data_IF_818484387846
#
_entry.id   IF_818484387846
#
_cell.length_a   1.000
_cell.length_b   1.000
_cell.length_c   1.000
_cell.angle_alpha   90.00
_cell.angle_beta   90.00
_cell.angle_gamma   90.00
#
_symmetry.space_group_name_H-M   'P 1'
#
loop_
_entity.id
_entity.type
_entity.pdbx_description
1 polymer ?
#
# COMPACT_ATOMS: atom_id res chain seq x y z
N UNK A 1 3.74 -23.83 7.98
CA UNK A 1 3.46 -22.74 6.44
C UNK A 1 3.02 -21.23 7.33
N UNK A 2 3.77 -20.66 6.93
CA UNK A 2 4.18 -19.05 7.51
C UNK A 2 2.71 -18.16 6.91
N UNK A 3 1.40 -17.65 7.61
CA UNK A 3 0.60 -17.04 7.20
C UNK A 3 1.29 -15.74 6.58
N UNK A 4 1.42 -15.82 4.86
CA UNK A 4 1.89 -14.63 3.98
C UNK A 4 1.31 -13.03 4.57
N UNK A 5 1.52 -13.03 5.72
CA UNK A 5 0.32 -11.82 5.81
C UNK A 5 0.66 -10.64 5.14
N UNK A 6 -0.35 -10.14 3.85
CA UNK A 6 0.07 -9.11 2.97
C UNK A 6 -1.12 -8.18 3.56
N UNK A 7 -0.20 -7.06 3.94
CA UNK A 7 -1.15 -5.62 4.21
C UNK A 7 -1.51 -4.83 3.02
N UNK A 8 -2.23 -4.21 3.29
CA UNK A 8 -3.11 -2.72 2.09
C UNK A 8 -2.90 -1.84 3.08
N UNK A 9 -2.35 -0.71 2.21
CA UNK A 9 -1.88 0.14 2.83
C UNK A 9 -2.40 1.13 1.90
N UNK A 10 -3.46 2.22 2.42
CA UNK A 10 -3.86 3.47 1.84
C UNK A 10 -3.67 4.66 2.60
N UNK A 11 -3.62 5.77 1.94
CA UNK A 11 -3.38 7.31 2.63
C UNK A 11 -4.82 7.94 2.02
N UNK A 12 -5.38 8.03 3.46
CA UNK A 12 -6.57 8.65 3.77
C UNK A 12 -6.71 10.08 3.69
N UNK A 13 -5.74 11.06 4.93
CA UNK A 13 -5.33 12.29 4.74
C UNK A 13 -4.69 12.75 3.68
N UNK A 14 -4.81 14.24 3.18
CA UNK A 14 -4.32 15.14 2.34
C UNK A 14 -2.53 15.68 2.33
N UNK A 15 -2.12 16.35 1.47
CA UNK A 15 -1.04 16.67 2.10
C UNK A 15 -0.24 17.86 2.35
N UNK A 16 -1.35 18.69 3.40
CA UNK A 16 -1.44 19.71 3.91
C UNK A 16 -0.79 19.94 5.18
N UNK A 17 0.20 20.84 6.06
CA UNK A 17 0.66 20.35 7.29
C UNK A 17 0.68 19.26 8.04
N UNK A 18 1.92 18.69 6.74
CA UNK A 18 2.19 17.19 7.16
C UNK A 18 3.59 17.43 7.68
N UNK A 19 4.50 16.89 8.89
CA UNK A 19 5.56 16.93 9.04
C UNK A 19 6.24 16.06 8.51
N UNK A 20 7.83 16.90 7.72
CA UNK A 20 8.71 16.47 6.87
C UNK A 20 9.00 15.11 7.27
N UNK A 21 9.39 14.36 8.20
CA UNK A 21 9.90 12.89 8.23
C UNK A 21 8.62 12.34 8.01
N UNK A 22 7.17 12.26 8.29
CA UNK A 22 6.16 11.47 7.73
C UNK A 22 6.00 11.89 6.30
N UNK A 23 5.94 12.47 5.98
CA UNK A 23 5.90 13.30 4.31
C UNK A 23 6.87 12.31 3.53
N UNK A 24 8.20 12.29 4.06
CA UNK A 24 8.91 11.49 3.32
C UNK A 24 8.84 9.97 3.44
N UNK A 25 8.62 9.28 4.71
CA UNK A 25 7.94 8.12 4.92
C UNK A 25 7.17 7.56 3.73
N UNK A 26 5.93 8.54 3.92
CA UNK A 26 4.69 8.12 2.71
C UNK A 26 5.49 8.44 1.55
N UNK A 27 6.01 9.19 1.61
CA UNK A 27 6.85 9.36 -0.60
C UNK A 27 7.36 7.99 -0.75
N UNK A 28 8.69 7.28 0.10
CA UNK A 28 9.23 6.22 0.09
C UNK A 28 8.21 4.88 0.02
N UNK A 29 6.97 4.84 0.68
CA UNK A 29 6.18 4.17 0.59
C UNK A 29 5.26 4.26 -0.31
N UNK A 30 5.62 5.19 -1.47
CA UNK A 30 4.83 5.75 -2.84
C UNK A 30 3.13 6.19 -2.22
N UNK A 31 2.98 6.38 -1.35
CA UNK A 31 1.59 7.38 -0.86
C UNK A 31 1.47 8.25 -1.02
N UNK A 32 2.01 8.77 -2.43
CA UNK A 32 2.21 10.69 -2.84
C UNK A 32 0.97 11.35 -2.78
N UNK A 33 -0.63 10.39 -2.96
CA UNK A 33 -1.86 11.41 -2.98
C UNK A 33 -2.67 10.23 -2.52
N UNK A 34 -3.59 11.04 -1.62
CA UNK A 34 -5.08 10.51 -1.01
C UNK A 34 -5.45 9.43 -2.19
N UNK A 35 -6.34 8.59 -1.64
CA UNK A 35 -6.60 7.82 -1.98
C UNK A 35 -5.44 6.70 -3.20
N UNK A 36 -4.22 6.64 -2.71
CA UNK A 36 -3.18 5.86 -3.04
C UNK A 36 -3.03 4.85 -2.12
N UNK A 37 -3.43 3.85 -2.64
CA UNK A 37 -3.06 2.49 -2.35
C UNK A 37 -2.13 1.98 -2.42
N UNK A 38 -1.04 0.86 -1.72
CA UNK A 38 -0.18 -0.49 -1.91
C UNK A 38 -0.32 -1.49 -1.13
N UNK A 39 0.18 -2.30 -1.56
CA UNK A 39 0.20 -3.83 -1.24
C UNK A 39 1.45 -3.78 -0.97
N UNK A 40 2.06 -4.56 0.62
CA UNK A 40 3.20 -4.91 0.52
C UNK A 40 3.08 -6.14 1.85
N UNK A 41 4.25 -6.74 1.71
CA UNK A 41 4.56 -8.05 2.69
C UNK A 41 5.72 -7.18 3.84
N UNK A 42 5.02 -7.60 5.06
CA UNK A 42 5.50 -6.71 6.23
C UNK A 42 6.57 -7.69 6.89
N UNK A 43 7.64 -6.80 6.20
CA UNK A 43 8.77 -6.54 7.35
C UNK A 43 8.99 -5.85 8.09
N UNK A 44 10.05 -6.16 8.99
CA UNK A 44 10.26 -5.17 10.31
C UNK A 44 10.53 -3.79 10.00
N UNK A 45 11.12 -3.36 9.08
CA UNK A 45 11.04 -1.79 8.41
C UNK A 45 9.76 -1.19 8.14
N UNK A 46 9.05 -1.95 6.92
CA UNK A 46 7.51 -1.67 6.52
C UNK A 46 6.98 -1.45 7.81
N UNK A 47 6.64 -2.39 8.91
CA UNK A 47 6.04 -2.02 10.39
C UNK A 47 5.99 -0.97 10.58
N UNK A 48 7.39 -0.59 10.62
CA UNK A 48 8.22 0.71 11.55
C UNK A 48 7.50 1.69 10.78
N UNK A 49 7.60 1.89 9.55
CA UNK A 49 7.19 2.93 8.52
C UNK A 49 5.83 3.14 8.61
N UNK A 50 4.72 1.87 8.68
CA UNK A 50 3.33 2.31 8.80
C UNK A 50 2.82 2.81 10.10
N UNK A 51 3.79 2.18 11.06
CA UNK A 51 3.22 3.01 12.24
C UNK A 51 3.15 3.95 12.59
N UNK A 52 4.88 4.72 11.80
CA UNK A 52 4.62 6.10 11.80
C UNK A 52 4.25 7.00 11.05
N UNK A 53 3.44 6.64 10.26
CA UNK A 53 2.48 7.40 9.12
C UNK A 53 1.05 7.09 9.63
N UNK A 54 1.14 5.81 10.86
CA UNK A 54 -0.64 5.37 10.81
C UNK A 54 -1.86 6.80 10.81
N UNK A 55 -1.30 7.83 11.45
CA UNK A 55 -2.58 9.11 11.46
C UNK A 55 -3.08 9.70 10.27
N UNK A 56 -2.43 9.24 8.99
CA UNK A 56 -2.46 9.32 7.77
C UNK A 56 -2.86 8.68 6.63
N UNK A 57 -2.66 7.45 7.17
CA UNK A 57 -2.94 6.09 6.52
C UNK A 57 -4.14 5.30 7.05
N UNK A 58 -4.32 4.30 6.33
CA UNK A 58 -5.30 2.98 7.31
C UNK A 58 -4.65 1.95 6.32
N UNK A 59 -4.24 1.31 7.22
CA UNK A 59 -3.54 -0.08 6.98
C UNK A 59 -4.04 -1.01 7.63
N UNK A 60 -4.24 -2.79 6.97
CA UNK A 60 -4.18 -3.84 7.77
C UNK A 60 -3.97 -5.00 6.48
N UNK A 61 -4.42 -6.18 7.69
CA UNK A 61 -4.31 -7.23 6.51
C UNK A 61 -5.48 -7.57 6.04
N UNK A 62 -5.36 -8.00 4.71
CA UNK A 62 -6.58 -8.30 3.44
C UNK A 62 -5.54 -10.01 2.71
N UNK A 63 -7.33 -10.40 2.92
CA UNK A 63 -7.87 -11.79 2.49
C UNK A 63 -7.23 -11.43 0.64
N UNK A 64 -7.08 -12.62 0.00
CA UNK A 64 -6.49 -13.02 -1.09
C UNK A 64 -7.78 -12.37 -2.40
N UNK A 65 -8.59 -12.60 -2.02
CA UNK A 65 -10.14 -12.15 -2.59
C UNK A 65 -9.95 -10.96 -3.18
N UNK A 66 -9.71 -10.09 -2.33
CA UNK A 66 -9.96 -8.48 -2.15
C UNK A 66 -8.58 -8.06 -2.95
N UNK A 67 -6.99 -8.95 -2.64
CA UNK A 67 -5.66 -8.55 -3.08
C UNK A 67 -5.96 -8.90 -4.56
N UNK A 68 -6.74 -10.14 -5.06
CA UNK A 68 -7.41 -10.07 -6.86
C UNK A 68 -8.35 -9.24 -7.30
N UNK A 69 -8.94 -8.66 -6.58
CA UNK A 69 -9.67 -7.61 -6.99
C UNK A 69 -9.03 -6.28 -7.26
N UNK A 70 -7.95 -6.08 -6.56
CA UNK A 70 -7.15 -4.92 -6.57
C UNK A 70 -6.62 -4.99 -8.20
N UNK A 71 -5.55 -6.17 -7.97
CA UNK A 71 -4.91 -6.43 -8.80
C UNK A 71 -5.18 -6.29 -10.29
N UNK A 72 -7.05 -7.14 -10.42
CA UNK A 72 -7.76 -7.17 -11.71
C UNK A 72 -7.83 -5.32 -12.00
N UNK A 73 -7.77 -4.37 -11.09
CA UNK A 73 -8.24 -3.03 -11.25
C UNK A 73 -6.84 -2.56 -12.25
N UNK A 74 -5.73 -2.83 -11.95
CA UNK A 74 -4.58 -2.13 -12.60
C UNK A 74 -4.29 -3.33 -13.68
N UNK A 75 -5.15 -4.26 -14.52
CA UNK A 75 -4.36 -5.33 -15.52
C UNK A 75 -3.76 -6.32 -14.57
N UNK A 76 -3.73 -6.68 -13.80
CA UNK A 76 -2.60 -7.69 -13.29
C UNK A 76 -3.66 -9.25 -13.26
N UNK A 77 -3.59 -10.33 -13.83
CA UNK A 77 -5.13 -11.27 -13.83
C UNK A 77 -3.89 -12.27 -12.74
N UNK A 78 -2.91 -12.74 -12.38
CA UNK A 78 -2.40 -13.64 -11.12
C UNK A 78 -1.89 -13.02 -10.19
N UNK A 79 -1.49 -13.72 -9.07
CA UNK A 79 -0.87 -13.04 -7.83
C UNK A 79 0.54 -14.45 -8.07
N UNK A 80 0.05 -15.30 -8.52
CA UNK A 80 1.42 -16.39 -8.52
C UNK A 80 2.05 -16.09 -9.46
N UNK A 81 2.23 -15.53 -10.17
CA UNK A 81 3.37 -15.04 -11.27
C UNK A 81 3.63 -13.35 -11.33
N UNK A 82 3.31 -12.39 -10.41
CA UNK A 82 3.52 -11.01 -10.16
C UNK A 82 4.81 -10.54 -9.95
N UNK A 83 5.76 -11.04 -10.28
CA UNK A 83 7.02 -10.03 -10.08
C UNK A 83 7.25 -9.18 -9.02
N UNK A 84 7.71 -9.14 -8.06
CA UNK A 84 8.06 -8.07 -7.21
C UNK A 84 7.95 -6.51 -7.77
N UNK A 85 8.77 -6.67 -8.92
CA UNK A 85 9.14 -5.40 -10.23
C UNK A 85 7.92 -5.09 -10.44
N UNK A 86 6.94 -6.07 -11.25
CA UNK A 86 5.83 -5.52 -12.44
C UNK A 86 4.64 -5.51 -10.74
N UNK A 87 4.80 -5.90 -9.61
CA UNK A 87 3.74 -4.98 -8.45
C UNK A 87 4.27 -3.90 -7.83
N UNK A 88 5.65 -3.72 -7.92
CA UNK A 88 5.94 -1.99 -7.91
C UNK A 88 5.66 -1.36 -9.07
N UNK A 89 5.47 -1.74 -10.62
CA UNK A 89 5.44 -0.70 -11.43
C UNK A 89 3.31 -0.41 -11.41
N UNK A 90 2.95 -1.68 -10.66
CA UNK A 90 1.26 -1.18 -10.70
C UNK A 90 1.13 -0.38 -9.21
N UNK A 91 1.85 -0.04 -8.90
CA UNK A 91 1.71 1.22 -7.64
C UNK A 91 2.49 2.08 -7.82
N UNK A 92 1.36 2.89 -6.84
CA UNK A 92 -0.07 2.95 -6.37
C UNK A 92 -0.98 2.38 -7.16
N UNK A 93 -1.83 2.36 -6.39
CA UNK A 93 -3.49 1.76 -7.06
C UNK A 93 -4.31 2.75 -6.83
N UNK A 94 -4.93 3.40 -7.76
CA UNK A 94 -5.34 4.76 -8.04
C UNK A 94 -6.80 4.49 -7.36
N UNK A 95 -7.20 4.59 -5.69
CA UNK A 95 -8.77 4.44 -5.68
C UNK A 95 -9.70 5.24 -5.73
N UNK A 96 -10.78 4.94 -6.72
CA UNK A 96 -11.46 6.03 -6.96
C UNK A 96 -12.31 6.65 -5.68
N UNK A 97 -12.05 8.35 -5.19
CA UNK A 97 -12.96 8.52 -4.23
C UNK A 97 -14.06 7.80 -3.95
N UNK A 98 -14.81 7.81 -2.75
CA UNK A 98 -16.07 7.57 -2.52
C UNK A 98 -16.97 8.82 -2.88
#
# INVERSE_FOLDING_TARGET
MADKKIIAAIRVRGRVNVRHDIAETLERLRLKRPNNCIILSPTDSYRGMLKMCNNYIAYGEVDEDIISKLLKKVGIDSIEGADKEQLKKAMPIRLHPP
#
